data_IF_336404948026
#
_entry.id   IF_336404948026
#
_cell.length_a   1.000
_cell.length_b   1.000
_cell.length_c   1.000
_cell.angle_alpha   90.00
_cell.angle_beta   90.00
_cell.angle_gamma   90.00
#
_symmetry.space_group_name_H-M   'P 1'
#
loop_
_entity.id
_entity.type
_entity.pdbx_description
1 polymer ?
#
# COMPACT_ATOMS: atom_id res chain seq x y z
N UNK A 1 -10.60 -30.84 -3.83
CA UNK A 1 -11.59 -30.81 -4.84
C UNK A 1 -12.81 -30.14 -4.76
N UNK A 2 -12.87 -29.79 -3.42
CA UNK A 2 -13.96 -29.06 -2.75
C UNK A 2 -14.06 -27.72 -3.21
N UNK A 3 -12.77 -27.29 -2.83
CA UNK A 3 -12.60 -25.46 -3.36
C UNK A 3 -13.21 -25.02 -4.86
N UNK A 4 -12.39 -25.86 -5.56
CA UNK A 4 -12.85 -25.21 -6.77
C UNK A 4 -14.34 -25.15 -7.40
N UNK A 5 -15.40 -26.77 -6.94
CA UNK A 5 -16.91 -26.51 -6.96
C UNK A 5 -17.02 -25.65 -6.67
N UNK A 6 -16.55 -24.83 -5.06
CA UNK A 6 -17.15 -23.76 -4.17
C UNK A 6 -17.00 -22.58 -4.99
N UNK A 7 -15.88 -21.77 -5.55
CA UNK A 7 -15.21 -21.20 -6.84
C UNK A 7 -16.84 -20.97 -7.35
N UNK A 8 -17.02 -22.23 -8.78
CA UNK A 8 -17.46 -21.98 -9.85
C UNK A 8 -18.80 -21.57 -9.44
N UNK A 9 -19.41 -22.30 -8.17
CA UNK A 9 -20.53 -21.94 -7.75
C UNK A 9 -21.24 -20.48 -7.17
N UNK A 10 -19.80 -19.72 -6.65
CA UNK A 10 -19.92 -18.50 -6.45
C UNK A 10 -19.92 -17.35 -7.60
N UNK A 11 -19.40 -17.97 -8.74
CA UNK A 11 -19.33 -17.06 -10.12
C UNK A 11 -20.90 -17.53 -10.53
N UNK A 12 -21.07 -18.71 -10.85
CA UNK A 12 -22.46 -18.63 -11.19
C UNK A 12 -23.21 -17.88 -10.72
N UNK A 13 -23.56 -17.36 -9.47
CA UNK A 13 -24.28 -16.83 -8.58
C UNK A 13 -24.23 -15.60 -9.13
N UNK A 14 -23.10 -15.17 -8.94
CA UNK A 14 -22.55 -14.08 -9.07
C UNK A 14 -22.95 -13.16 -10.85
N UNK A 15 -22.70 -14.02 -11.78
CA UNK A 15 -22.94 -13.87 -12.97
C UNK A 15 -24.34 -13.85 -13.19
N UNK A 16 -25.50 -14.95 -12.56
CA UNK A 16 -26.97 -14.87 -12.72
C UNK A 16 -27.37 -13.67 -12.11
N UNK A 17 -26.55 -12.95 -11.25
CA UNK A 17 -27.12 -11.64 -10.43
C UNK A 17 -27.21 -10.63 -11.33
N UNK A 18 -26.36 -10.47 -12.26
CA UNK A 18 -25.71 -9.27 -13.38
C UNK A 18 -26.49 -9.22 -14.24
N UNK A 19 -27.23 -10.80 -14.71
CA UNK A 19 -27.90 -10.96 -15.79
C UNK A 19 -28.81 -10.29 -16.02
N UNK A 20 -29.74 -9.69 -15.33
CA UNK A 20 -31.24 -8.67 -15.40
C UNK A 20 -31.01 -7.68 -14.85
N UNK A 21 -30.08 -6.82 -16.06
CA UNK A 21 -29.79 -5.30 -16.07
C UNK A 21 -30.68 -4.07 -17.07
N UNK A 22 -31.28 -3.13 -16.68
CA UNK A 22 -32.16 -2.44 -17.22
C UNK A 22 -30.96 -1.10 -17.06
N UNK A 23 -30.20 -0.51 -17.04
CA UNK A 23 -29.14 0.70 -17.09
C UNK A 23 -27.81 -0.17 -16.83
N UNK A 24 -27.10 0.30 -18.49
CA UNK A 24 -25.47 0.24 -18.61
C UNK A 24 -24.69 0.53 -17.18
N UNK A 25 -25.06 1.87 -17.10
CA UNK A 25 -24.04 2.54 -16.13
C UNK A 25 -24.04 1.95 -14.66
N UNK A 26 -25.67 1.26 -14.61
CA UNK A 26 -25.87 0.56 -13.01
C UNK A 26 -24.66 -0.74 -13.32
N UNK A 27 -25.28 -1.67 -14.22
CA UNK A 27 -24.62 -2.93 -14.59
C UNK A 27 -23.17 -2.32 -14.86
N UNK A 28 -21.91 -1.83 -15.05
CA UNK A 28 -20.89 -1.51 -14.83
C UNK A 28 -20.55 -1.33 -13.81
N UNK A 29 -21.31 -0.63 -12.82
CA UNK A 29 -20.78 -0.33 -11.28
C UNK A 29 -20.66 -1.61 -10.82
N UNK A 30 -21.80 -2.43 -10.88
CA UNK A 30 -22.40 -3.59 -10.22
C UNK A 30 -21.12 -4.78 -10.49
N UNK A 31 -21.19 -4.54 -11.54
CA UNK A 31 -20.44 -6.12 -12.59
C UNK A 31 -18.71 -5.56 -12.01
N UNK A 32 -18.48 -4.31 -11.87
CA UNK A 32 -17.02 -3.80 -11.12
C UNK A 32 -16.98 -4.11 -9.72
N UNK A 33 -18.08 -4.19 -9.03
CA UNK A 33 -17.77 -4.27 -7.31
C UNK A 33 -17.74 -5.53 -7.23
N UNK A 34 -18.63 -6.47 -8.53
CA UNK A 34 -18.71 -8.19 -8.23
C UNK A 34 -17.44 -8.81 -8.47
N UNK A 35 -16.93 -8.39 -9.35
CA UNK A 35 -15.67 -8.73 -10.41
C UNK A 35 -14.23 -8.67 -8.94
N UNK A 36 -14.24 -7.23 -8.47
CA UNK A 36 -13.45 -7.42 -7.23
C UNK A 36 -13.80 -8.64 -6.14
N UNK A 37 -14.99 -8.66 -5.74
CA UNK A 37 -15.27 -9.79 -4.88
C UNK A 37 -14.94 -11.46 -5.09
N UNK A 38 -15.02 -11.47 -6.52
CA UNK A 38 -14.92 -13.08 -7.05
C UNK A 38 -13.39 -12.96 -6.71
N UNK A 39 -12.27 -11.93 -7.70
CA UNK A 39 -11.35 -11.95 -7.49
C UNK A 39 -10.51 -12.08 -6.30
N UNK A 40 -11.03 -11.69 -5.38
CA UNK A 40 -10.88 -11.18 -3.76
C UNK A 40 -10.81 -12.90 -3.34
N UNK A 41 -11.77 -13.91 -3.32
CA UNK A 41 -11.86 -14.86 -2.99
C UNK A 41 -11.31 -16.08 -3.81
N UNK A 42 -11.32 -15.89 -5.06
CA UNK A 42 -9.93 -16.45 -5.69
C UNK A 42 -8.34 -16.46 -5.15
N UNK A 43 -8.27 -14.98 -5.11
CA UNK A 43 -6.75 -14.79 -4.69
C UNK A 43 -6.73 -15.31 -3.21
N UNK A 44 -7.77 -14.92 -2.44
CA UNK A 44 -7.49 -15.97 -1.03
C UNK A 44 -7.33 -17.21 -1.22
N UNK A 45 -7.87 -18.04 -1.99
CA UNK A 45 -7.89 -19.57 -1.77
C UNK A 45 -6.73 -20.06 -2.46
N UNK A 46 -6.03 -19.15 -3.48
CA UNK A 46 -4.92 -19.39 -3.99
C UNK A 46 -3.74 -19.63 -3.41
N UNK A 47 -3.52 -18.30 -2.54
CA UNK A 47 -2.87 -17.90 -1.58
C UNK A 47 -2.99 -18.99 -0.39
N UNK A 48 -3.97 -19.26 0.29
CA UNK A 48 -4.23 -20.19 1.30
C UNK A 48 -3.44 -21.63 1.02
N UNK A 49 -4.15 -22.16 -0.45
CA UNK A 49 -3.50 -23.25 -0.81
C UNK A 49 -2.24 -23.89 -1.23
N UNK A 50 -1.31 -22.34 -1.37
CA UNK A 50 -0.37 -22.32 -1.86
C UNK A 50 0.61 -22.31 -0.51
N UNK A 51 0.14 -21.79 0.79
CA UNK A 51 0.90 -21.83 1.90
C UNK A 51 0.63 -23.40 2.14
N UNK A 52 -0.54 -23.73 2.80
CA UNK A 52 -0.68 -25.20 2.71
C UNK A 52 -0.06 -26.38 2.01
N UNK A 53 -0.22 -26.09 0.76
CA UNK A 53 1.17 -27.02 0.19
C UNK A 53 2.48 -26.47 0.74
N UNK A 54 2.83 -25.96 0.99
CA UNK A 54 4.56 -25.33 1.87
C UNK A 54 4.34 -25.77 3.15
N UNK A 55 3.30 -25.77 3.76
CA UNK A 55 3.58 -25.97 5.50
C UNK A 55 3.56 -27.97 5.04
N UNK A 56 2.96 -28.44 4.28
CA UNK A 56 2.72 -29.84 4.37
C UNK A 56 4.33 -31.11 4.10
N UNK A 57 5.23 -29.82 3.88
CA UNK A 57 6.30 -29.84 3.79
C UNK A 57 7.58 -30.01 5.13
N UNK A 58 6.85 -29.56 6.15
CA UNK A 58 7.46 -29.41 7.43
C UNK A 58 6.49 -30.34 8.44
N UNK A 59 7.84 -31.05 9.23
CA UNK A 59 7.22 -32.23 9.88
C UNK A 59 7.07 -30.88 11.40
N UNK A 60 5.95 -31.27 11.78
CA UNK A 60 5.55 -30.51 13.53
C UNK A 60 5.06 -29.71 13.45
N UNK A 61 3.99 -29.09 13.04
CA UNK A 61 2.96 -28.21 12.86
C UNK A 61 3.10 -27.67 14.59
N UNK A 62 2.52 -26.76 14.45
CA UNK A 62 3.10 -26.31 15.93
C UNK A 62 1.38 -24.85 16.10
N UNK A 63 1.12 -23.66 16.43
CA UNK A 63 0.31 -23.12 16.27
C UNK A 63 -0.55 -22.15 15.04
N UNK A 64 -1.31 -22.10 14.54
CA UNK A 64 -2.19 -21.75 13.76
C UNK A 64 -1.97 -20.05 14.27
N UNK A 65 -1.56 -19.39 12.82
CA UNK A 65 -1.89 -17.78 13.55
C UNK A 65 -2.45 -17.27 11.95
N UNK A 66 -3.47 -16.59 12.15
CA UNK A 66 -4.32 -15.78 10.56
C UNK A 66 -3.51 -14.58 10.76
N UNK A 67 -3.11 -14.24 9.61
CA UNK A 67 -2.41 -12.76 9.23
C UNK A 67 -3.14 -12.11 8.28
N UNK A 68 -3.58 -10.91 8.49
CA UNK A 68 -4.50 -10.24 7.41
C UNK A 68 -3.50 -9.15 6.42
N UNK A 69 -3.55 -9.11 4.98
CA UNK A 69 -3.24 -8.46 4.20
C UNK A 69 -4.13 -7.75 3.04
N UNK A 70 -3.75 -6.77 2.86
CA UNK A 70 -4.56 -5.52 2.11
C UNK A 70 -4.14 -6.02 0.46
N UNK A 71 -4.90 -6.18 -0.33
CA UNK A 71 -4.84 -6.33 -1.36
C UNK A 71 -5.63 -5.34 -2.53
N UNK A 72 -5.38 -5.24 -3.58
CA UNK A 72 -6.42 -4.27 -4.71
C UNK A 72 -7.67 -5.21 -4.92
N UNK A 73 -7.86 -6.33 -4.73
CA UNK A 73 -8.83 -7.11 -5.00
C UNK A 73 -9.62 -6.94 -3.16
N UNK A 74 -8.94 -6.37 -2.87
CA UNK A 74 -9.48 -6.62 -0.97
C UNK A 74 -9.08 -6.91 -0.32
N UNK A 75 -9.71 -7.57 1.12
CA UNK A 75 -8.45 -7.73 2.61
C UNK A 75 -8.65 -9.33 2.43
N UNK A 76 -7.96 -9.93 2.49
CA UNK A 76 -7.65 -11.68 2.23
C UNK A 76 -6.75 -12.14 3.82
N UNK A 77 -7.11 -13.34 4.70
CA UNK A 77 -7.00 -13.59 5.80
C UNK A 77 -6.41 -15.04 5.32
N UNK A 78 -5.47 -14.89 5.66
CA UNK A 78 -4.53 -16.37 5.70
C UNK A 78 -4.06 -16.97 7.05
N UNK A 79 -4.06 -18.42 7.07
CA UNK A 79 -3.88 -19.19 7.85
C UNK A 79 -2.24 -19.52 8.23
N UNK A 80 -1.23 -19.87 8.66
CA UNK A 80 0.03 -20.11 8.80
C UNK A 80 0.36 -20.62 9.54
N UNK A 81 0.83 -21.91 10.15
CA UNK A 81 1.87 -22.54 11.21
C UNK A 81 2.73 -21.53 11.60
N UNK A 82 3.35 -21.37 12.91
CA UNK A 82 3.77 -20.76 13.76
C UNK A 82 5.12 -22.19 14.32
N UNK A 83 6.44 -21.90 14.26
CA UNK A 83 6.66 -22.44 15.16
C UNK A 83 7.49 -22.20 16.28
N UNK A 84 7.97 -22.32 17.12
CA UNK A 84 8.54 -21.95 18.86
C UNK A 84 10.38 -21.98 18.81
N UNK A 85 11.06 -21.44 18.22
CA UNK A 85 12.29 -21.64 18.33
C UNK A 85 12.61 -21.09 19.56
N UNK A 86 14.44 -21.38 20.04
CA UNK A 86 14.93 -20.75 20.94
C UNK A 86 14.85 -19.20 21.18
N UNK A 87 14.62 -18.60 19.95
CA UNK A 87 14.55 -16.78 19.42
C UNK A 87 13.67 -16.39 19.01
N UNK A 88 12.30 -17.28 19.65
CA UNK A 88 10.72 -16.66 19.46
C UNK A 88 9.99 -17.61 18.53
N UNK A 89 9.50 -17.05 17.92
CA UNK A 89 8.11 -17.21 17.00
C UNK A 89 8.66 -17.25 15.34
N UNK A 90 8.79 -18.74 14.87
CA UNK A 90 9.28 -18.04 13.41
C UNK A 90 7.86 -19.00 12.71
N UNK A 91 7.60 -18.26 11.67
CA UNK A 91 6.94 -18.12 10.46
C UNK A 91 7.62 -18.83 9.40
N UNK A 92 7.96 -19.84 8.67
CA UNK A 92 8.66 -20.23 8.24
C UNK A 92 8.36 -19.85 6.59
N UNK A 93 7.20 -20.43 6.18
CA UNK A 93 6.19 -20.16 4.78
C UNK A 93 6.28 -18.01 4.38
N UNK A 94 6.45 -17.65 5.66
CA UNK A 94 6.40 -16.20 5.36
C UNK A 94 7.43 -15.93 4.87
N UNK A 95 9.08 -16.51 4.83
CA UNK A 95 10.04 -16.61 4.39
C UNK A 95 9.87 -16.75 2.48
N UNK A 96 9.82 -18.18 2.56
CA UNK A 96 9.47 -19.28 1.71
C UNK A 96 9.14 -18.16 0.76
N UNK A 97 7.91 -17.75 1.05
CA UNK A 97 6.63 -17.13 -0.04
C UNK A 97 6.95 -16.23 -0.30
N UNK A 98 7.77 -15.04 0.43
CA UNK A 98 7.91 -13.59 0.61
C UNK A 98 7.07 -12.66 1.01
N UNK A 99 6.26 -13.13 1.99
CA UNK A 99 5.46 -12.24 2.41
C UNK A 99 5.95 -11.84 3.20
N UNK A 100 4.92 -10.40 2.89
CA UNK A 100 5.42 -9.30 3.56
C UNK A 100 5.44 -9.00 5.17
N UNK A 101 5.95 -8.19 5.76
CA UNK A 101 5.69 -8.35 7.20
C UNK A 101 4.47 -7.34 7.40
N UNK A 102 4.17 -6.77 6.69
CA UNK A 102 3.02 -5.65 7.12
C UNK A 102 2.27 -6.11 6.51
N UNK A 103 0.54 -5.94 6.45
CA UNK A 103 0.05 -5.83 6.20
C UNK A 103 -0.67 -5.37 4.62
N UNK A 104 0.19 -4.21 4.52
CA UNK A 104 -0.25 -3.08 3.35
C UNK A 104 0.83 -3.81 2.37
N UNK A 105 -0.13 -4.59 1.41
CA UNK A 105 0.88 -5.03 -0.24
C UNK A 105 1.60 -3.53 -0.81
N UNK A 106 2.91 -3.59 -1.38
CA UNK A 106 3.33 -2.59 -1.91
C UNK A 106 2.83 -2.05 -3.22
N UNK A 107 1.47 -2.54 -3.57
CA UNK A 107 0.95 -2.09 -4.95
C UNK A 107 -0.27 -1.58 -3.93
N UNK A 108 -1.27 -1.80 -3.17
CA UNK A 108 -2.10 -0.87 -2.49
C UNK A 108 -1.72 0.14 -1.99
N UNK A 109 -0.08 0.36 -1.31
CA UNK A 109 0.13 1.65 -0.46
C UNK A 109 0.73 2.45 -1.37
N UNK A 110 1.24 2.33 -2.77
CA UNK A 110 1.40 2.90 -4.24
C UNK A 110 0.26 3.35 -4.60
N UNK A 111 -1.06 2.59 -5.03
CA UNK A 111 -2.09 3.43 -4.85
C UNK A 111 -2.80 4.44 -3.72
N UNK A 112 -2.51 4.02 -3.03
CA UNK A 112 -2.83 5.01 -1.35
C UNK A 112 -2.15 6.10 -1.31
N UNK A 113 -1.24 6.09 -1.62
CA UNK A 113 -0.09 7.36 -2.08
C UNK A 113 -0.21 7.85 -2.80
N UNK A 114 -0.87 8.05 -4.42
CA UNK A 114 -0.78 8.23 -5.40
C UNK A 114 -1.96 8.95 -5.54
N UNK A 115 -3.37 8.76 -4.44
CA UNK A 115 -4.28 9.27 -4.91
C UNK A 115 -4.26 10.22 -3.44
N UNK A 116 -3.63 9.88 -2.35
CA UNK A 116 -3.14 10.95 -0.97
C UNK A 116 -2.32 12.13 -1.89
N UNK A 117 -1.70 11.92 -2.39
CA UNK A 117 -0.62 13.09 -3.46
C UNK A 117 -2.03 13.95 -4.44
N UNK A 118 -2.63 13.32 -4.93
CA UNK A 118 -3.43 13.86 -5.97
C UNK A 118 -5.05 14.47 -5.39
N UNK A 119 -4.76 14.34 -4.65
CA UNK A 119 -6.69 14.97 -4.11
C UNK A 119 -6.74 15.20 -2.23
N UNK A 120 -7.63 15.75 -1.64
CA UNK A 120 -8.03 16.11 0.06
C UNK A 120 -8.61 14.25 -0.29
N UNK A 121 -7.79 14.18 0.97
CA UNK A 121 -8.02 12.39 2.04
C UNK A 121 -9.74 12.06 1.75
N UNK A 122 -10.62 12.96 1.76
CA UNK A 122 -11.80 12.56 1.47
C UNK A 122 -12.68 11.73 0.46
N UNK A 123 -11.65 12.58 -0.97
CA UNK A 123 -12.07 11.98 -2.23
C UNK A 123 -11.08 11.25 -2.67
N UNK A 124 -9.98 11.31 -1.85
CA UNK A 124 -9.10 10.33 -2.36
C UNK A 124 -9.24 8.84 -1.92
N UNK A 125 -10.20 8.83 -0.17
CA UNK A 125 -10.57 7.70 0.66
C UNK A 125 -11.57 7.01 -0.75
N UNK A 126 -12.94 8.19 -1.45
CA UNK A 126 -13.79 7.29 -2.16
C UNK A 126 -13.49 6.25 -2.90
N UNK A 127 -12.46 7.12 -3.95
CA UNK A 127 -11.58 6.63 -4.91
C UNK A 127 -11.01 5.73 -4.80
N UNK A 128 -10.24 5.22 -3.96
CA UNK A 128 -9.63 3.87 -3.01
C UNK A 128 -11.03 2.89 -2.67
N UNK A 129 -11.62 3.19 -1.82
CA UNK A 129 -12.73 2.59 -1.66
C UNK A 129 -13.47 1.66 -2.71
N UNK A 130 -14.02 2.50 -3.80
CA UNK A 130 -14.47 2.45 -4.99
C UNK A 130 -13.45 1.33 -5.96
N UNK A 131 -11.92 1.15 -5.98
CA UNK A 131 -11.13 0.73 -6.58
C UNK A 131 -10.48 -0.43 -5.80
N UNK A 132 -10.81 -0.81 -4.75
CA UNK A 132 -9.88 -1.95 -3.91
C UNK A 132 -10.77 -2.96 -3.00
N UNK A 133 -11.98 -2.55 -3.26
CA UNK A 133 -13.27 -3.08 -2.28
C UNK A 133 -12.57 -2.88 -0.65
N UNK A 134 -11.67 -2.18 -0.26
CA UNK A 134 -10.78 -2.31 1.30
C UNK A 134 -12.24 -0.93 1.92
N UNK A 135 -12.67 -1.49 2.74
CA UNK A 135 -13.22 -0.92 4.04
C UNK A 135 -12.58 -0.45 4.89
N UNK A 136 -11.30 0.33 4.22
CA UNK A 136 -11.04 1.28 4.94
C UNK A 136 -11.30 2.23 5.89
N UNK A 137 -11.34 3.02 7.28
CA UNK A 137 -11.42 4.53 7.16
C UNK A 137 -10.53 5.85 6.58
N UNK A 138 -11.11 6.79 6.36
CA UNK A 138 -10.56 7.87 6.13
C UNK A 138 -9.06 8.12 6.95
N UNK A 139 -9.22 7.77 7.99
CA UNK A 139 -8.28 7.71 8.94
C UNK A 139 -7.38 6.91 8.82
N UNK A 140 -7.62 5.58 8.52
CA UNK A 140 -6.71 4.67 8.21
C UNK A 140 -5.76 4.77 6.93
N UNK A 141 -6.27 5.12 6.44
CA UNK A 141 -5.94 5.66 4.52
C UNK A 141 -4.66 7.18 4.88
N UNK A 142 -5.05 7.62 5.38
CA UNK A 142 -4.34 9.46 5.67
C UNK A 142 -2.86 8.91 6.86
N UNK A 143 -3.60 7.87 7.88
CA UNK A 143 -2.46 7.58 8.63
C UNK A 143 -0.98 6.87 8.00
N UNK A 144 -1.51 5.81 6.73
CA UNK A 144 -0.94 5.45 6.31
C UNK A 144 0.07 6.08 4.94
N UNK A 145 -0.73 6.59 4.37
CA UNK A 145 0.27 7.66 3.27
C UNK A 145 1.40 8.55 4.08
N UNK A 146 0.99 9.23 5.50
CA UNK A 146 1.33 10.03 5.78
C UNK A 146 3.02 9.51 6.91
N UNK A 147 2.41 8.20 7.21
CA UNK A 147 3.63 7.31 7.87
C UNK A 147 4.56 6.99 6.65
N UNK A 148 4.15 6.28 5.57
CA UNK A 148 4.98 6.30 4.16
C UNK A 148 5.70 7.31 3.75
N UNK A 149 5.09 8.65 3.93
CA UNK A 149 5.98 9.92 3.79
C UNK A 149 6.85 9.65 4.65
N UNK A 150 7.06 9.66 5.65
CA UNK A 150 7.73 10.02 6.42
C UNK A 150 8.85 9.24 6.47
N UNK A 151 8.80 7.34 6.17
CA UNK A 151 9.31 6.88 5.94
C UNK A 151 10.34 7.30 4.78
N UNK A 152 10.13 7.37 3.41
CA UNK A 152 10.65 8.01 2.34
C UNK A 152 11.77 9.43 2.64
N UNK A 153 11.20 9.99 3.77
CA UNK A 153 11.91 11.67 4.35
C UNK A 153 12.69 11.29 5.24
N UNK A 154 12.86 9.76 5.64
CA UNK A 154 13.85 9.61 6.99
C UNK A 154 15.04 8.74 5.83
N UNK A 155 14.55 8.03 4.77
CA UNK A 155 15.02 7.25 3.89
C UNK A 155 16.35 8.79 2.95
N UNK A 156 15.65 10.01 2.44
CA UNK A 156 16.09 10.42 1.93
C UNK A 156 17.26 11.20 2.41
N UNK A 157 16.90 11.55 3.86
CA UNK A 157 17.85 12.41 5.07
C UNK A 157 18.95 11.50 5.12
N UNK A 158 18.88 10.40 5.19
CA UNK A 158 20.15 8.93 5.17
C UNK A 158 20.61 8.87 3.86
N UNK A 159 19.88 8.91 3.19
CA UNK A 159 21.01 8.56 1.62
C UNK A 159 22.11 10.22 1.66
N UNK A 160 21.36 11.04 1.54
CA UNK A 160 21.86 12.59 1.85
C UNK A 160 23.04 12.65 2.94
N UNK A 161 22.96 12.27 4.15
CA UNK A 161 24.04 12.26 5.02
C UNK A 161 25.03 11.44 4.65
N UNK A 162 24.65 9.96 4.21
CA UNK A 162 25.67 9.00 3.33
C UNK A 162 26.54 9.95 2.83
N UNK A 163 26.37 10.20 1.41
CA UNK A 163 26.95 10.94 0.65
C UNK A 163 27.76 12.07 0.89
N UNK A 164 27.00 12.88 2.35
CA UNK A 164 27.98 13.92 2.79
C UNK A 164 29.21 13.12 3.64
N UNK A 165 29.05 12.27 3.88
CA UNK A 165 30.07 11.51 4.56
C UNK A 165 31.18 10.84 4.11
N UNK A 166 30.56 10.42 2.73
CA UNK A 166 31.48 10.28 1.71
C UNK A 166 32.30 11.21 1.04
N UNK A 167 32.83 11.75 1.75
CA UNK A 167 34.20 13.03 1.10
C UNK A 167 35.33 12.59 0.08
N UNK A 168 35.11 11.39 -0.48
CA UNK A 168 35.51 10.61 -1.63
C UNK A 168 35.24 11.12 -3.00
N UNK A 169 33.59 11.26 -2.96
CA UNK A 169 32.78 11.03 -3.78
C UNK A 169 33.06 12.81 -4.38
N UNK A 170 34.17 13.08 -5.50
CA UNK A 170 34.42 14.22 -5.64
C UNK A 170 33.94 13.65 -7.51
N UNK A 171 33.00 14.40 -7.40
CA UNK A 171 32.18 14.12 -9.10
C UNK A 171 33.01 14.35 -9.93
N UNK A 172 33.49 13.53 -10.62
CA UNK A 172 34.31 13.85 -11.70
C UNK A 172 33.38 14.77 -13.27
N UNK A 173 33.11 15.94 -12.57
CA UNK A 173 32.48 16.82 -13.62
C UNK A 173 33.68 16.91 -14.82
N UNK A 174 34.96 15.82 -15.23
CA UNK A 174 35.63 15.89 -16.30
C UNK A 174 35.22 15.66 -17.50
N UNK A 175 34.90 17.30 -18.05
CA UNK A 175 33.89 17.69 -19.34
C UNK A 175 32.43 17.52 -19.82
N UNK A 176 31.99 18.73 -19.47
CA UNK A 176 31.06 18.50 -19.49
C UNK A 176 31.08 19.53 -21.32
N UNK A 177 30.76 18.48 -22.23
CA UNK A 177 30.42 18.78 -23.03
C UNK A 177 29.51 19.99 -23.40
N UNK A 178 30.26 20.99 -24.05
CA UNK A 178 29.75 22.24 -24.21
C UNK A 178 27.61 22.38 -24.80
N UNK A 179 27.36 21.05 -24.93
CA UNK A 179 25.99 20.43 -25.67
C UNK A 179 25.73 20.39 -24.62
N UNK A 180 25.20 20.20 -23.45
CA UNK A 180 24.88 19.07 -22.68
C UNK A 180 24.41 20.33 -21.49
N UNK A 181 23.40 20.93 -21.64
CA UNK A 181 22.87 21.54 -20.28
C UNK A 181 22.18 20.72 -19.33
N UNK A 182 22.05 21.11 -18.09
CA UNK A 182 21.92 20.41 -17.43
C UNK A 182 20.80 22.10 -16.69
N UNK A 183 19.62 21.53 -16.96
CA UNK A 183 18.64 22.70 -15.92
C UNK A 183 18.34 21.81 -14.26
N UNK A 184 18.83 22.55 -13.29
CA UNK A 184 18.15 21.85 -12.22
C UNK A 184 17.26 23.49 -12.11
N UNK A 185 15.90 22.94 -11.42
CA UNK A 185 14.86 23.86 -11.45
C UNK A 185 14.49 23.54 -10.15
N UNK A 186 14.55 24.33 -8.78
CA UNK A 186 13.92 24.74 -7.66
C UNK A 186 12.59 25.36 -7.74
N UNK A 187 11.51 24.40 -7.46
CA UNK A 187 10.41 25.15 -7.06
C UNK A 187 9.83 24.53 -5.88
N UNK A 188 9.61 26.09 -5.44
CA UNK A 188 8.75 26.62 -4.04
C UNK A 188 7.46 26.46 -3.85
N UNK A 189 6.72 25.16 -2.95
CA UNK A 189 5.60 25.26 -2.77
C UNK A 189 5.26 25.70 -1.70
N UNK A 190 4.20 26.84 -2.02
CA UNK A 190 3.77 27.49 -0.17
C UNK A 190 2.55 26.08 0.21
N UNK A 191 2.80 25.65 0.77
CA UNK A 191 1.66 24.86 1.88
C UNK A 191 0.98 25.57 2.68
N UNK A 192 -0.29 25.64 2.95
CA UNK A 192 -0.84 26.07 3.92
C UNK A 192 -0.78 25.50 5.04
N UNK A 193 0.00 25.61 6.22
CA UNK A 193 0.45 24.58 7.12
C UNK A 193 -1.14 24.74 8.02
N UNK A 194 -1.45 23.58 8.84
CA UNK A 194 -3.06 23.71 9.83
C UNK A 194 -2.50 24.23 10.78
N UNK A 195 -2.85 25.48 11.23
CA UNK A 195 -2.75 26.36 12.86
C UNK A 195 -2.99 25.45 13.95
N UNK A 196 -3.68 24.22 13.76
CA UNK A 196 -3.80 23.39 14.95
C UNK A 196 -2.31 22.24 15.08
N UNK A 197 -1.34 22.55 14.19
CA UNK A 197 -0.05 21.65 14.53
C UNK A 197 1.09 22.40 14.78
N UNK A 198 0.92 23.89 15.34
CA UNK A 198 1.65 24.44 16.37
C UNK A 198 2.74 25.39 15.83
N UNK A 199 3.12 25.19 14.79
CA UNK A 199 4.02 25.89 14.91
C UNK A 199 3.75 27.75 14.30
N UNK A 200 3.94 28.56 15.18
CA UNK A 200 3.46 30.00 14.85
C UNK A 200 4.75 30.82 14.52
N UNK A 201 5.37 30.94 12.89
CA UNK A 201 6.32 31.54 12.75
C UNK A 201 5.90 33.02 13.11
N UNK A 202 6.57 33.43 13.93
CA UNK A 202 6.59 35.00 14.70
C UNK A 202 7.26 35.71 13.58
N UNK A 203 6.43 36.54 12.85
CA UNK A 203 7.40 37.95 12.09
C UNK A 203 7.17 38.77 12.80
N UNK A 204 8.02 39.91 12.51
CA UNK A 204 8.61 40.99 13.55
C UNK A 204 7.37 42.24 13.43
N UNK A 205 5.90 41.75 12.53
CA UNK A 205 4.59 42.38 12.86
C UNK A 205 3.39 41.59 13.44
N UNK A 206 3.86 40.75 13.67
CA UNK A 206 3.13 39.74 14.59
C UNK A 206 1.67 39.40 13.87
N UNK A 207 1.28 39.31 12.30
CA UNK A 207 0.69 39.38 11.38
C UNK A 207 0.25 37.75 10.92
N UNK A 208 1.16 36.98 11.58
CA UNK A 208 0.68 35.39 11.24
C UNK A 208 1.05 35.19 9.86
N UNK A 209 1.60 35.77 9.13
CA UNK A 209 2.24 34.96 7.82
C UNK A 209 3.11 34.02 7.71
N UNK A 210 3.07 33.01 7.29
CA UNK A 210 4.61 31.98 7.68
C UNK A 210 5.52 32.15 6.16
N UNK A 211 6.31 32.01 6.26
CA UNK A 211 7.10 31.41 4.82
C UNK A 211 7.97 30.34 5.57
N UNK A 212 8.04 29.20 4.68
CA UNK A 212 8.27 27.83 4.71
C UNK A 212 9.84 28.02 3.73
N UNK A 213 11.09 27.79 4.24
CA UNK A 213 11.90 27.95 3.65
C UNK A 213 12.50 26.72 3.24
#
# INVERSE_FOLDING_TARGET
MSNLQSILSQIDETLNSLADWNNLEEFVGEFHLSWLKLGNIVQQQLVQARIEEKENQYQSPRTKRKKRYYTPLGEIIVERRAYVTSDGLLVKVDEELGLPKDKWLPMVLELACALGVSSEFPNSHKLFQRWTSLALTEKTLANQVEQTGNQLQEQEFNCSKKLELDSKFEPSFTQFDKQNLLYVGVDGVMTPLNQKQGYKGVNEKGSGKREVG
#
